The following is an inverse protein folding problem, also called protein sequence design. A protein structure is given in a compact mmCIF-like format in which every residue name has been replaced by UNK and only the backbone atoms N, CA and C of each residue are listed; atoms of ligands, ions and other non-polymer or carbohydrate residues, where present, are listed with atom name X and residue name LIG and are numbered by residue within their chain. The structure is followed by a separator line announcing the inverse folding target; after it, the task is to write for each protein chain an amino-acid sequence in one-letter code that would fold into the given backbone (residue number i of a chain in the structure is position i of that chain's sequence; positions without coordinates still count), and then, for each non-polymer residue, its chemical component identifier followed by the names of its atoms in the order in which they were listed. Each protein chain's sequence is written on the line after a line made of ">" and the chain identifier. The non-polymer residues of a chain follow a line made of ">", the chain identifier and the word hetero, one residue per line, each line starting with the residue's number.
data_IF_974680877581
#
_entry.id   IF_974680877581
#
_cell.length_a   1.000
_cell.length_b   1.000
_cell.length_c   1.000
_cell.angle_alpha   90.00
_cell.angle_beta   90.00
_cell.angle_gamma   90.00
#
_symmetry.space_group_name_H-M   'P 1'
#
loop_
_entity.id
_entity.type
_entity.pdbx_description
1 polymer ?
#
# COMPACT_ATOMS: atom_id res chain seq x y z
N UNK A 1 21.85 -1.67 33.63
CA UNK A 1 21.07 -0.24 33.32
C UNK A 1 20.32 -0.61 32.02
N UNK A 2 19.22 -0.67 32.80
CA UNK A 2 17.38 -1.05 32.24
C UNK A 2 17.42 0.05 31.31
N UNK A 3 17.02 0.15 29.91
CA UNK A 3 17.34 1.13 29.15
C UNK A 3 15.65 1.87 29.38
N UNK A 4 15.25 3.25 29.23
CA UNK A 4 14.31 3.77 29.03
C UNK A 4 12.71 3.40 28.50
N UNK A 5 13.44 2.96 27.24
CA UNK A 5 12.84 2.00 26.64
C UNK A 5 12.19 0.74 26.92
N UNK A 6 12.56 -0.14 27.77
CA UNK A 6 11.84 -1.18 29.02
C UNK A 6 10.60 -0.99 29.73
N UNK A 7 11.14 -0.03 30.20
CA UNK A 7 9.95 0.87 30.93
C UNK A 7 9.06 1.67 30.38
N UNK A 8 9.14 2.32 29.21
CA UNK A 8 7.76 2.77 27.90
C UNK A 8 7.09 1.42 27.36
N UNK A 9 7.82 0.83 27.16
CA UNK A 9 6.84 -0.54 27.12
C UNK A 9 6.47 -1.54 27.65
N UNK A 10 6.73 -1.42 28.94
CA UNK A 10 5.53 -2.12 29.96
C UNK A 10 4.99 -1.49 30.28
N UNK A 11 4.91 0.31 30.23
CA UNK A 11 4.00 0.94 30.21
C UNK A 11 2.66 0.83 29.41
N UNK A 12 2.82 0.70 28.17
CA UNK A 12 2.06 0.70 27.03
C UNK A 12 1.37 -0.76 27.12
N UNK A 13 2.10 -1.63 27.62
CA UNK A 13 1.93 -2.68 27.52
C UNK A 13 0.50 -3.30 28.58
N UNK A 14 0.89 -2.61 29.31
CA UNK A 14 0.20 -2.26 31.04
C UNK A 14 -0.83 -1.64 31.03
N UNK A 15 -1.11 -0.60 30.66
CA UNK A 15 -1.84 0.44 29.74
C UNK A 15 -3.35 -0.42 28.69
N UNK A 16 -2.70 -1.44 28.01
CA UNK A 16 -3.81 -2.18 27.29
C UNK A 16 -3.53 -3.02 27.80
N UNK A 17 -3.45 -3.53 28.86
CA UNK A 17 -4.08 -5.08 29.77
C UNK A 17 -4.69 -4.95 30.47
N UNK A 18 -4.71 -3.85 31.35
CA UNK A 18 -5.50 -2.80 32.24
C UNK A 18 -6.57 -2.21 31.71
N UNK A 19 -7.40 -2.62 30.18
CA UNK A 19 -8.36 -1.98 29.46
C UNK A 19 -9.41 -2.96 30.19
N UNK A 20 -10.24 -2.56 30.53
CA UNK A 20 -11.83 -3.12 31.23
C UNK A 20 -11.99 -3.85 29.99
N UNK A 21 -13.46 -5.22 30.35
CA UNK A 21 -13.82 -6.45 29.39
C UNK A 21 -14.19 -5.11 28.24
N UNK A 22 -14.71 -3.79 28.19
CA UNK A 22 -15.26 -3.79 27.31
C UNK A 22 -14.22 -2.89 25.80
N UNK A 23 -12.89 -2.42 27.32
CA UNK A 23 -11.46 -1.42 25.67
C UNK A 23 -10.89 -2.79 25.11
N UNK A 24 -10.86 -3.85 25.96
CA UNK A 24 -10.10 -5.05 25.02
C UNK A 24 -10.78 -5.56 23.60
N UNK A 25 -12.38 -6.16 23.98
CA UNK A 25 -13.36 -6.22 22.77
C UNK A 25 -12.85 -4.66 21.89
N UNK A 26 -13.38 -3.79 22.08
CA UNK A 26 -12.97 -2.94 21.21
C UNK A 26 -12.07 -2.88 19.89
N UNK A 27 -10.76 -2.93 21.14
CA UNK A 27 -9.70 -3.12 20.47
C UNK A 27 -9.43 -4.54 19.69
N UNK A 28 -9.68 -5.41 19.78
CA UNK A 28 -9.53 -6.58 19.34
C UNK A 28 -10.53 -6.30 17.48
N UNK A 29 -11.71 -6.04 17.58
CA UNK A 29 -12.27 -5.22 16.88
C UNK A 29 -11.49 -4.61 15.81
N UNK A 30 -10.57 -3.05 16.46
CA UNK A 30 -9.88 -2.40 15.96
C UNK A 30 -8.80 -3.29 14.66
N UNK A 31 -8.37 -4.34 15.62
CA UNK A 31 -7.22 -5.07 15.03
C UNK A 31 -7.49 -5.75 14.26
N UNK A 32 -9.16 -6.58 14.33
CA UNK A 32 -9.31 -7.11 13.39
C UNK A 32 -9.85 -6.48 11.67
N UNK A 33 -10.80 -5.56 12.41
CA UNK A 33 -10.83 -4.26 11.18
C UNK A 33 -9.49 -3.76 10.33
N UNK A 34 -8.39 -3.65 10.69
CA UNK A 34 -7.25 -3.14 10.47
C UNK A 34 -6.76 -4.43 9.19
N UNK A 35 -7.13 -5.58 10.23
CA UNK A 35 -6.36 -6.95 8.90
C UNK A 35 -7.44 -7.27 7.84
N UNK A 36 -8.87 -7.03 8.39
CA UNK A 36 -9.76 -7.12 7.35
C UNK A 36 -9.75 -6.44 6.36
N UNK A 37 -9.27 -4.90 6.57
CA UNK A 37 -8.80 -3.90 5.49
C UNK A 37 -7.65 -4.10 5.13
N UNK A 38 -6.77 -4.49 5.68
CA UNK A 38 -5.08 -4.85 4.98
C UNK A 38 -5.41 -6.11 3.97
N UNK A 39 -6.05 -6.81 4.40
CA UNK A 39 -6.10 -7.80 3.73
C UNK A 39 -6.91 -7.82 2.28
N UNK A 40 -8.12 -7.08 2.15
CA UNK A 40 -8.83 -6.26 1.49
C UNK A 40 -8.08 -5.63 0.66
N UNK A 41 -7.41 -4.82 0.75
CA UNK A 41 -6.84 -3.83 -0.20
C UNK A 41 -5.43 -4.07 -0.70
N UNK A 42 -4.63 -5.48 0.18
CA UNK A 42 -3.73 -6.25 -0.50
C UNK A 42 -4.33 -7.09 -1.98
N UNK A 43 -5.50 -7.49 -1.00
CA UNK A 43 -5.81 -8.95 -2.15
C UNK A 43 -6.90 -8.27 -3.18
N UNK A 44 -7.29 -6.77 -3.45
CA UNK A 44 -8.22 -6.61 -4.57
C UNK A 44 -7.26 -5.39 -4.99
N UNK A 45 -6.11 -4.87 -4.36
CA UNK A 45 -5.02 -3.94 -5.00
C UNK A 45 -4.24 -4.90 -5.57
N UNK A 46 -3.43 -5.94 -5.13
CA UNK A 46 -2.66 -6.82 -5.93
C UNK A 46 -2.84 -8.16 -6.97
N UNK A 47 -4.05 -8.29 -7.16
CA UNK A 47 -4.39 -9.66 -7.95
C UNK A 47 -4.41 -9.05 -9.29
N UNK A 48 -5.41 -7.81 -9.60
CA UNK A 48 -6.12 -7.27 -10.73
C UNK A 48 -4.32 -6.27 -11.36
N UNK A 49 -3.22 -5.91 -10.50
CA UNK A 49 -2.50 -5.58 -11.51
C UNK A 49 -1.20 -6.41 -11.89
N UNK A 50 -1.74 -7.54 -10.88
CA UNK A 50 -0.83 -8.70 -11.99
C UNK A 50 -1.40 -9.37 -12.81
N UNK A 51 -3.08 -10.16 -12.42
CA UNK A 51 -3.52 -10.98 -13.44
C UNK A 51 -4.31 -10.05 -14.60
N UNK A 52 -4.76 -8.94 -15.05
CA UNK A 52 -5.49 -8.60 -15.57
C UNK A 52 -5.37 -8.33 -17.07
N UNK A 53 -3.88 -7.85 -17.66
CA UNK A 53 -3.93 -7.74 -19.13
C UNK A 53 -2.53 -8.50 -19.71
N UNK A 54 -1.43 -9.43 -19.20
CA UNK A 54 -0.33 -9.51 -20.06
C UNK A 54 0.56 -10.87 -19.35
N UNK A 55 0.52 -11.84 -20.31
CA UNK A 55 1.30 -12.95 -20.27
C UNK A 55 2.56 -12.79 -19.53
N UNK A 56 3.15 -11.51 -19.98
CA UNK A 56 4.98 -10.99 -19.82
C UNK A 56 4.71 -9.67 -19.00
N UNK A 57 5.86 -9.38 -18.14
CA UNK A 57 5.50 -8.01 -17.78
C UNK A 57 6.29 -7.13 -18.86
N UNK A 58 7.21 -7.57 -19.57
CA UNK A 58 8.39 -7.13 -20.69
C UNK A 58 7.03 -6.47 -21.47
N UNK A 59 6.01 -6.66 -22.11
CA UNK A 59 5.04 -6.48 -23.10
C UNK A 59 4.77 -4.80 -23.09
N UNK A 60 4.08 -4.52 -21.58
CA UNK A 60 3.80 -3.64 -21.43
C UNK A 60 4.56 -1.93 -21.26
N UNK A 61 5.73 -2.28 -20.44
CA UNK A 61 6.59 -1.50 -20.32
C UNK A 61 6.61 -1.20 -22.21
N UNK A 62 6.80 -2.25 -22.97
CA UNK A 62 7.24 -1.66 -24.69
C UNK A 62 6.08 -0.40 -25.06
N UNK A 63 5.09 -0.88 -24.61
CA UNK A 63 3.53 -0.20 -25.01
C UNK A 63 3.33 0.93 -24.80
N UNK A 64 4.07 1.57 -23.37
CA UNK A 64 3.90 2.74 -22.69
C UNK A 64 5.27 3.48 -23.10
N UNK A 65 6.15 2.48 -23.53
CA UNK A 65 7.56 3.44 -23.74
C UNK A 65 7.18 4.06 -25.14
N UNK A 66 6.41 3.25 -26.28
CA UNK A 66 5.97 3.61 -27.71
C UNK A 66 5.18 5.08 -27.75
N UNK A 67 4.53 4.89 -26.66
CA UNK A 67 3.55 5.90 -26.65
C UNK A 67 3.80 7.38 -25.92
N UNK A 68 4.66 7.00 -25.16
CA UNK A 68 5.58 8.06 -24.58
C UNK A 68 6.24 8.93 -25.73
N UNK A 69 7.08 7.82 -26.41
CA UNK A 69 7.95 8.63 -27.62
C UNK A 69 7.37 9.08 -28.87
N UNK A 70 6.35 8.54 -29.16
CA UNK A 70 5.10 8.70 -30.39
C UNK A 70 4.73 10.17 -29.74
N UNK A 71 4.04 10.71 -28.53
CA UNK A 71 3.60 11.83 -28.46
C UNK A 71 5.06 13.01 -28.16
N UNK A 72 5.78 12.77 -27.87
CA UNK A 72 7.26 13.49 -27.79
C UNK A 72 7.23 14.26 -29.03
N UNK A 73 7.42 13.16 -30.05
CA UNK A 73 8.01 13.23 -31.59
C UNK A 73 6.80 14.40 -32.04
N UNK A 74 5.44 13.82 -32.14
CA UNK A 74 4.29 14.86 -32.54
C UNK A 74 4.43 16.11 -31.80
N UNK A 75 4.98 16.66 -30.64
CA UNK A 75 4.99 17.47 -29.98
C UNK A 75 6.28 18.41 -30.82
N UNK A 76 7.14 18.04 -30.68
CA UNK A 76 8.64 18.19 -31.69
C UNK A 76 8.08 18.87 -32.60
N UNK A 77 7.17 17.80 -33.42
CA UNK A 77 7.24 18.58 -35.55
C UNK A 77 6.08 19.49 -35.32
N UNK A 78 5.00 19.70 -34.48
CA UNK A 78 3.98 20.92 -34.19
C UNK A 78 4.77 21.80 -33.66
N UNK A 79 5.76 22.21 -32.93
CA UNK A 79 6.66 23.19 -32.45
C UNK A 79 7.51 23.88 -33.49
N UNK A 80 8.24 22.83 -34.50
CA UNK A 80 8.94 23.33 -35.76
C UNK A 80 8.32 23.83 -36.84
N UNK A 81 6.69 24.06 -36.77
CA UNK A 81 5.76 24.15 -38.06
C UNK A 81 5.42 25.45 -37.74
N UNK A 82 5.21 26.26 -36.60
CA UNK A 82 4.86 27.19 -35.89
C UNK A 82 5.82 28.48 -35.79
#
# INVERSE_FOLDING_TARGET
>A
MLTPFKRIFRFYFDGFSNLSSWGRSIWIIILIKLFILFAIIRVFFMPDILKKDYKTDNERSRHVLENLTTSVSVTSELNSKL
#
